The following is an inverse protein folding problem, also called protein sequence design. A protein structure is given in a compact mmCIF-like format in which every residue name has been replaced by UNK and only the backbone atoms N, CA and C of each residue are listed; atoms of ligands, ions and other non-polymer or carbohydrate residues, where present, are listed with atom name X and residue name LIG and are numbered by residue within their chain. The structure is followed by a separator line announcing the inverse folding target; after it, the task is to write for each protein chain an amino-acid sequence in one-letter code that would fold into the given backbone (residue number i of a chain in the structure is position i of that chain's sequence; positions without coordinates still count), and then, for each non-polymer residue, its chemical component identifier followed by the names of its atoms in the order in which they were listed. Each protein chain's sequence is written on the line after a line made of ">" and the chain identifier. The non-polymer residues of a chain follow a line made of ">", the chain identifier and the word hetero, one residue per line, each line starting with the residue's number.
data_IF_545847509565
#
_entry.id   IF_545847509565
#
_cell.length_a   1.000
_cell.length_b   1.000
_cell.length_c   1.000
_cell.angle_alpha   90.00
_cell.angle_beta   90.00
_cell.angle_gamma   90.00
#
_symmetry.space_group_name_H-M   'P 1'
#
loop_
_entity.id
_entity.type
_entity.pdbx_description
1 polymer ?
#
# COMPACT_ATOMS: atom_id res chain seq x y z
N UNK A 1 -11.12 15.07 -9.99
CA UNK A 1 -10.48 15.02 -9.99
C UNK A 1 -9.96 13.04 -9.95
N UNK A 2 -10.49 11.96 -10.04
CA UNK A 2 -10.16 11.09 -10.43
C UNK A 2 -9.12 10.50 -10.44
N UNK A 3 -8.40 10.04 -9.36
CA UNK A 3 -6.80 9.92 -9.20
C UNK A 3 -6.67 8.46 -9.63
N UNK A 4 -7.43 7.68 -9.03
CA UNK A 4 -7.39 6.16 -8.82
C UNK A 4 -7.79 5.39 -10.30
N UNK A 5 -7.79 4.25 -10.61
CA UNK A 5 -8.20 3.09 -11.28
C UNK A 5 -10.03 3.27 -10.74
N UNK A 6 -10.83 2.56 -11.66
CA UNK A 6 -12.32 2.47 -11.15
C UNK A 6 -11.96 0.86 -10.34
N UNK A 7 -11.48 0.21 -10.22
CA UNK A 7 -11.27 -1.23 -9.34
C UNK A 7 -10.80 -0.34 -8.22
N UNK A 8 -9.92 0.05 -8.03
CA UNK A 8 -9.35 0.79 -6.71
C UNK A 8 -10.46 1.85 -5.97
N UNK A 9 -10.89 2.68 -6.49
CA UNK A 9 -12.12 3.47 -6.40
C UNK A 9 -13.21 2.87 -5.52
N UNK A 10 -13.74 1.56 -6.77
CA UNK A 10 -14.83 0.72 -6.13
C UNK A 10 -14.52 -0.01 -4.65
N UNK A 11 -13.46 -0.43 -4.10
CA UNK A 11 -12.60 -1.04 -2.86
C UNK A 11 -12.86 0.31 -2.27
N UNK A 12 -12.36 1.32 -1.90
CA UNK A 12 -12.36 2.62 -1.09
C UNK A 12 -13.73 2.76 -1.16
N UNK A 13 -14.80 3.27 -1.98
CA UNK A 13 -16.25 2.99 -1.88
C UNK A 13 -16.60 2.15 -0.94
N UNK A 14 -16.84 1.06 -0.94
CA UNK A 14 -17.39 -0.44 -0.42
C UNK A 14 -16.45 -0.15 0.88
N UNK A 15 -15.16 -0.05 1.08
CA UNK A 15 -14.69 0.22 2.50
C UNK A 15 -15.86 1.07 3.39
N UNK A 16 -15.42 2.19 2.76
CA UNK A 16 -16.52 3.94 3.26
C UNK A 16 -17.74 3.36 3.75
N UNK A 17 -18.71 2.54 3.14
CA UNK A 17 -19.79 2.23 2.62
C UNK A 17 -20.21 1.71 4.05
N UNK A 18 -19.26 0.37 3.81
CA UNK A 18 -19.61 -0.70 5.00
C UNK A 18 -19.23 0.06 6.64
N UNK A 19 -18.26 1.08 6.80
CA UNK A 19 -18.12 1.35 8.45
C UNK A 19 -19.19 2.75 8.32
N UNK A 20 -19.25 3.46 7.52
CA UNK A 20 -19.98 5.00 7.47
C UNK A 20 -21.11 4.49 6.23
N UNK A 21 -22.47 4.08 6.52
CA UNK A 21 -23.32 3.87 5.32
C UNK A 21 -24.15 5.66 5.02
N UNK A 22 -23.66 6.46 6.08
CA UNK A 22 -24.35 8.14 5.38
C UNK A 22 -23.10 8.88 5.40
N UNK A 23 -21.83 8.49 5.27
CA UNK A 23 -21.12 9.17 4.67
C UNK A 23 -21.53 9.84 3.17
N UNK A 24 -21.30 11.02 2.86
CA UNK A 24 -21.62 11.55 1.25
C UNK A 24 -20.38 11.66 0.73
N UNK A 25 -19.21 10.59 1.04
CA UNK A 25 -17.98 10.44 0.07
C UNK A 25 -18.10 9.87 -1.25
N UNK A 26 -19.23 9.38 -1.36
CA UNK A 26 -19.32 8.71 -2.34
C UNK A 26 -19.63 9.63 -3.50
N UNK A 27 -18.79 9.40 -4.93
CA UNK A 27 -18.85 9.97 -6.06
C UNK A 27 -19.60 9.03 -7.09
N UNK A 28 -20.78 10.07 -7.65
CA UNK A 28 -22.09 9.41 -8.13
C UNK A 28 -20.99 9.52 -9.80
N UNK A 29 -19.75 10.21 -9.88
CA UNK A 29 -19.59 10.28 -11.43
C UNK A 29 -18.57 8.87 -12.07
N UNK A 30 -19.27 8.25 -12.88
CA UNK A 30 -18.54 7.09 -13.13
C UNK A 30 -16.74 7.37 -13.45
N UNK A 31 -16.09 6.48 -13.09
CA UNK A 31 -14.58 6.61 -13.62
C UNK A 31 -14.28 5.87 -14.66
N UNK A 32 -14.07 6.92 -15.64
CA UNK A 32 -13.59 5.96 -17.28
C UNK A 32 -12.07 5.29 -16.88
N UNK A 33 -11.55 5.54 -15.78
CA UNK A 33 -9.89 4.92 -15.98
C UNK A 33 -9.88 3.79 -15.36
N UNK A 34 -9.81 2.49 -15.88
CA UNK A 34 -9.74 1.33 -15.62
C UNK A 34 -8.28 0.80 -14.98
N UNK A 35 -8.14 0.08 -14.33
CA UNK A 35 -7.18 -0.89 -14.46
C UNK A 35 -7.43 -1.91 -13.49
N UNK A 36 -6.10 -3.07 -13.30
CA UNK A 36 -6.11 -4.04 -12.44
C UNK A 36 -6.71 -3.85 -11.49
N UNK A 37 -7.51 -5.35 -10.70
CA UNK A 37 -8.24 -5.22 -9.27
C UNK A 37 -7.15 -5.14 -8.21
N UNK A 38 -7.28 -4.69 -7.24
CA UNK A 38 -6.54 -4.95 -6.15
C UNK A 38 -6.02 -6.15 -5.73
N UNK A 39 -5.14 -6.36 -5.45
CA UNK A 39 -4.31 -7.94 -5.57
C UNK A 39 -4.53 -8.14 -3.82
N UNK A 40 -5.20 -8.98 -3.51
CA UNK A 40 -5.58 -9.33 -2.12
C UNK A 40 -4.69 -10.47 -1.78
N UNK A 41 -3.77 -10.55 -0.83
CA UNK A 41 -3.05 -11.59 -0.68
C UNK A 41 -2.51 -12.28 1.07
N UNK A 42 -3.14 -13.33 1.72
CA UNK A 42 -3.09 -13.77 2.29
C UNK A 42 -1.51 -14.22 3.13
N UNK A 43 -1.46 -14.01 4.47
CA UNK A 43 0.04 -13.98 5.05
C UNK A 43 -0.63 -14.92 6.84
N UNK A 44 0.76 -15.59 6.67
CA UNK A 44 0.37 -16.36 8.00
C UNK A 44 0.98 -15.75 9.21
N UNK A 45 2.17 -15.36 8.97
CA UNK A 45 3.08 -14.71 10.26
C UNK A 45 4.03 -13.38 9.38
N UNK A 46 4.66 -12.46 10.12
CA UNK A 46 5.78 -11.73 9.85
C UNK A 46 6.77 -12.12 8.63
N UNK A 47 7.16 -13.36 8.95
CA UNK A 47 8.16 -13.50 7.62
C UNK A 47 7.33 -13.90 6.83
N UNK A 48 6.54 -14.49 6.21
CA UNK A 48 5.61 -14.86 5.05
C UNK A 48 5.52 -13.43 4.50
N UNK A 49 4.87 -12.50 5.30
CA UNK A 49 4.50 -11.40 4.94
C UNK A 49 5.58 -10.21 4.35
N UNK A 50 6.78 -10.71 5.40
CA UNK A 50 8.24 -9.66 4.69
C UNK A 50 8.69 -10.47 2.87
N UNK A 51 8.46 -11.48 2.77
CA UNK A 51 8.70 -12.38 1.97
C UNK A 51 7.84 -12.27 0.84
N UNK A 52 6.42 -12.01 0.72
CA UNK A 52 5.12 -11.79 -0.09
C UNK A 52 5.71 -10.06 -0.49
N UNK A 53 5.84 -9.16 0.49
CA UNK A 53 6.50 -7.99 -0.28
C UNK A 53 7.21 -7.84 -1.26
N UNK A 54 8.50 -8.35 -0.45
CA UNK A 54 9.73 -8.80 -1.78
C UNK A 54 9.53 -9.38 -3.11
N UNK A 55 8.89 -10.70 -2.94
CA UNK A 55 8.01 -11.29 -3.93
C UNK A 55 7.81 -10.31 -5.13
N UNK A 56 6.93 -9.92 -4.31
CA UNK A 56 5.99 -8.58 -5.40
C UNK A 56 6.63 -7.73 -5.74
N UNK A 57 7.29 -6.91 -5.29
CA UNK A 57 8.56 -5.73 -5.78
C UNK A 57 9.05 -6.30 -6.91
N UNK A 58 9.54 -7.51 -6.73
CA UNK A 58 10.71 -8.81 -7.42
C UNK A 58 9.60 -8.75 -8.74
N UNK A 59 8.66 -8.79 -8.89
CA UNK A 59 7.79 -9.37 -9.90
C UNK A 59 7.53 -7.63 -10.65
N UNK A 60 6.88 -6.87 -9.85
CA UNK A 60 6.58 -5.47 -10.28
C UNK A 60 7.84 -5.21 -11.03
N UNK A 61 8.75 -4.87 -10.77
CA UNK A 61 10.56 -4.26 -11.29
C UNK A 61 10.84 -5.16 -12.81
N UNK A 62 10.92 -6.36 -12.43
CA UNK A 62 11.66 -7.44 -13.47
C UNK A 62 10.69 -8.34 -14.28
N UNK A 63 9.42 -7.91 -13.94
CA UNK A 63 8.74 -8.99 -15.12
C UNK A 63 7.61 -7.54 -15.73
N UNK A 64 7.09 -6.77 -14.60
CA UNK A 64 6.25 -5.64 -15.21
C UNK A 64 7.14 -4.59 -15.35
N UNK A 65 8.11 -4.26 -15.31
CA UNK A 65 8.74 -3.11 -15.42
C UNK A 65 8.34 -1.94 -15.04
N UNK A 66 7.58 -2.09 -14.02
CA UNK A 66 7.68 -0.74 -13.27
C UNK A 66 8.54 -0.07 -12.37
N UNK A 67 9.28 1.01 -12.34
CA UNK A 67 10.08 1.75 -11.92
C UNK A 67 10.23 1.92 -10.33
N UNK A 68 11.14 0.91 -9.78
CA UNK A 68 11.17 1.37 -8.55
C UNK A 68 10.72 2.17 -7.68
N UNK A 69 11.10 3.62 -7.96
CA UNK A 69 10.57 4.92 -7.46
C UNK A 69 9.08 5.07 -7.33
N UNK A 70 8.63 4.23 -8.05
CA UNK A 70 7.13 4.69 -8.57
C UNK A 70 6.05 3.62 -7.41
N UNK A 71 6.99 2.92 -6.95
CA UNK A 71 6.49 1.75 -5.34
C UNK A 71 6.77 2.48 -4.08
N UNK A 72 5.35 1.81 -3.54
CA UNK A 72 5.42 2.54 -2.25
C UNK A 72 5.02 1.37 -1.29
N UNK A 73 6.08 0.78 -0.46
CA UNK A 73 5.14 -0.39 0.50
C UNK A 73 4.83 0.88 1.73
N UNK A 74 3.33 0.76 2.41
CA UNK A 74 3.10 1.79 3.61
C UNK A 74 2.34 0.09 4.53
N UNK A 75 2.28 1.16 5.05
CA UNK A 75 1.57 0.15 6.59
C UNK A 75 1.07 0.89 7.84
N UNK A 76 0.04 0.35 8.32
CA UNK A 76 -0.56 0.91 9.20
C UNK A 76 0.16 0.15 10.65
N UNK A 77 0.12 1.56 11.89
CA UNK A 77 0.64 1.38 13.21
C UNK A 77 2.42 2.00 12.85
N UNK A 78 3.28 1.42 13.78
CA UNK A 78 4.52 1.44 13.95
C UNK A 78 5.40 0.42 13.69
N UNK A 79 6.06 0.50 12.61
CA UNK A 79 7.28 -0.85 12.28
C UNK A 79 7.76 -0.74 13.63
N UNK A 80 7.26 -1.97 14.57
CA UNK A 80 7.84 -2.58 16.15
C UNK A 80 9.96 -2.64 15.27
N UNK A 81 10.80 -2.19 16.13
CA UNK A 81 12.00 -2.36 16.05
C UNK A 81 12.03 -4.26 16.18
N UNK A 82 12.22 -4.77 15.04
CA UNK A 82 12.85 -6.50 15.05
C UNK A 82 13.85 -6.22 16.13
N UNK A 83 13.16 -7.19 16.40
CA UNK A 83 14.25 -8.26 17.57
C UNK A 83 15.47 -8.65 16.77
N UNK A 84 16.47 -9.41 17.11
CA UNK A 84 17.94 -9.46 16.60
C UNK A 84 17.33 -10.69 15.88
N UNK A 85 16.57 -11.53 16.14
CA UNK A 85 16.32 -12.50 15.19
C UNK A 85 15.34 -11.97 14.21
N UNK A 86 14.78 -11.28 13.89
CA UNK A 86 13.32 -10.98 13.00
C UNK A 86 13.90 -9.80 11.71
N UNK A 87 13.64 -10.75 10.72
CA UNK A 87 13.61 -10.38 8.95
C UNK A 87 13.03 -8.76 9.26
N UNK A 88 13.82 -7.75 8.64
CA UNK A 88 13.10 -6.25 8.36
C UNK A 88 12.71 -6.58 7.31
N UNK A 89 11.60 -5.88 6.63
CA UNK A 89 11.28 -5.35 5.32
C UNK A 89 12.43 -4.65 4.63
N UNK A 90 13.05 -3.45 5.22
CA UNK A 90 13.87 -2.61 5.20
C UNK A 90 15.07 -3.74 4.24
N UNK A 91 15.65 -4.41 5.38
CA UNK A 91 16.70 -5.34 4.65
C UNK A 91 16.94 -6.34 3.71
N UNK A 92 15.46 -6.78 3.89
CA UNK A 92 15.34 -7.77 2.68
C UNK A 92 14.79 -6.84 1.06
N UNK A 93 14.03 -5.59 1.31
CA UNK A 93 14.31 -5.15 -0.10
C UNK A 93 15.81 -4.70 -0.03
N UNK A 94 16.56 -3.77 0.70
CA UNK A 94 18.35 -3.84 0.31
C UNK A 94 19.00 -4.92 -0.10
N UNK A 95 18.95 -6.10 0.14
CA UNK A 95 19.36 -7.81 0.11
C UNK A 95 19.11 -8.28 -1.51
N UNK A 96 17.19 -7.49 -1.75
CA UNK A 96 17.20 -7.51 -3.18
C UNK A 96 17.62 -6.47 -3.81
N UNK A 97 18.33 -5.74 -3.93
CA UNK A 97 19.44 -4.47 -4.59
C UNK A 97 18.76 -3.17 -4.49
N UNK A 98 17.12 -3.10 -4.05
CA UNK A 98 16.65 -2.07 -3.75
C UNK A 98 17.37 -1.12 -2.54
N UNK A 99 17.55 0.16 -2.77
CA UNK A 99 17.27 1.40 -2.15
C UNK A 99 16.09 1.73 -1.66
N UNK A 100 15.49 1.98 -0.22
CA UNK A 100 14.66 2.42 0.84
C UNK A 100 14.61 3.55 1.27
N UNK A 101 13.92 4.48 0.86
CA UNK A 101 13.57 5.36 1.49
C UNK A 101 12.10 6.00 2.52
N UNK A 102 12.25 7.17 3.35
CA UNK A 102 11.17 7.27 3.81
C UNK A 102 10.38 8.50 3.64
N UNK A 103 8.98 8.87 4.01
CA UNK A 103 8.11 9.44 2.80
C UNK A 103 8.68 10.95 3.04
N UNK A 104 9.83 11.37 4.58
CA UNK A 104 10.01 12.56 4.82
C UNK A 104 11.45 12.60 4.09
N UNK A 105 11.66 11.62 3.38
CA UNK A 105 12.88 12.20 2.78
C UNK A 105 12.49 13.02 1.14
N UNK A 106 11.26 13.14 0.85
CA UNK A 106 10.89 13.75 -0.20
C UNK A 106 10.14 15.39 0.29
N UNK A 107 10.52 15.36 0.97
CA UNK A 107 10.70 17.06 1.84
C UNK A 107 12.30 17.91 1.33
N UNK A 108 12.91 16.92 1.27
CA UNK A 108 14.51 17.50 0.89
C UNK A 108 14.62 18.10 -0.54
N UNK A 109 15.62 18.90 -0.29
CA UNK A 109 15.70 19.25 -2.19
C UNK A 109 16.62 18.93 -2.56
N UNK A 110 17.22 17.41 -2.22
CA UNK A 110 18.12 16.85 -3.15
C UNK A 110 17.45 15.85 -3.70
N UNK A 111 16.08 15.32 -3.29
CA UNK A 111 15.26 14.07 -3.97
C UNK A 111 15.38 14.50 -5.75
N UNK A 112 15.13 16.06 -6.03
CA UNK A 112 15.13 15.65 -7.48
C UNK A 112 16.67 15.03 -8.44
N UNK A 113 17.12 14.29 -7.82
CA UNK A 113 18.09 13.42 -7.52
C UNK A 113 17.65 11.66 -7.08
N UNK A 114 16.22 11.23 -6.97
CA UNK A 114 16.02 10.36 -6.60
C UNK A 114 16.62 9.45 -7.74
N UNK A 115 17.33 8.58 -6.98
CA UNK A 115 17.83 6.92 -7.69
C UNK A 115 16.69 6.22 -7.79
N UNK A 116 17.11 6.27 -9.08
CA UNK A 116 15.28 5.26 -10.02
C UNK A 116 15.20 4.05 -9.21
N UNK A 117 15.86 3.77 -8.48
CA UNK A 117 16.38 2.19 -7.77
C UNK A 117 15.33 2.51 -6.45
N UNK A 118 15.16 3.40 -5.89
CA UNK A 118 14.32 3.50 -4.81
C UNK A 118 12.67 3.04 -4.26
N UNK A 119 12.30 2.57 -3.07
CA UNK A 119 11.13 1.37 -2.81
C UNK A 119 11.03 2.86 -1.80
N UNK A 120 9.49 3.31 -1.60
CA UNK A 120 9.03 4.26 -0.19
C UNK A 120 8.99 3.26 -0.07
N UNK A 121 9.21 3.23 1.68
CA UNK A 121 9.01 2.68 2.99
C UNK A 121 8.39 3.72 3.88
N UNK A 122 7.17 3.19 4.18
CA UNK A 122 6.77 4.78 5.44
C UNK A 122 5.40 3.99 6.34
N UNK A 123 5.23 4.84 7.00
CA UNK A 123 3.89 4.52 7.50
C UNK A 123 2.45 5.11 6.81
N UNK A 124 1.32 4.88 6.73
CA UNK A 124 0.09 5.58 5.93
C UNK A 124 0.15 6.97 6.56
N UNK A 125 0.50 7.12 7.49
CA UNK A 125 0.06 9.04 7.84
C UNK A 125 1.32 9.12 7.49
N UNK A 126 2.24 8.80 7.91
CA UNK A 126 3.48 10.22 7.18
C UNK A 126 3.58 9.90 5.54
N UNK A 127 2.75 9.28 4.70
CA UNK A 127 2.70 8.65 3.55
C UNK A 127 1.73 9.61 2.87
N UNK A 128 0.64 10.69 3.62
CA UNK A 128 0.25 11.30 3.40
C UNK A 128 0.45 12.81 2.53
N UNK A 129 -0.51 12.99 1.74
CA UNK A 129 -0.23 14.11 0.40
C UNK A 129 0.89 13.27 -0.69
N UNK A 130 1.27 12.27 -0.50
CA UNK A 130 1.87 11.61 -1.54
C UNK A 130 1.27 10.45 -2.46
N UNK A 131 1.83 10.37 -3.33
CA UNK A 131 0.76 9.44 -4.14
C UNK A 131 1.97 8.59 -5.20
N UNK A 132 1.58 7.59 -5.63
CA UNK A 132 2.33 6.11 -6.39
C UNK A 132 1.40 5.43 -7.09
N UNK A 133 2.63 4.68 -8.35
CA UNK A 133 1.77 4.03 -9.06
C UNK A 133 1.42 2.64 -8.67
N UNK A 134 1.98 2.46 -7.68
CA UNK A 134 1.94 1.38 -7.46
C UNK A 134 2.12 1.78 -5.56
N UNK A 135 0.82 1.25 -4.68
CA UNK A 135 1.15 1.09 -3.13
C UNK A 135 0.76 -0.52 -2.83
N UNK A 136 1.51 -0.81 -2.24
CA UNK A 136 1.39 -2.33 -1.15
C UNK A 136 1.43 -1.61 0.40
N UNK A 137 0.32 -2.23 0.50
CA UNK A 137 -0.38 -1.93 2.13
C UNK A 137 0.27 -3.15 2.56
N UNK A 138 0.61 -2.95 4.18
CA UNK A 138 1.27 -4.08 4.67
C UNK A 138 0.78 -4.06 6.43
N UNK A 139 0.92 -4.58 6.80
CA UNK A 139 1.15 -4.49 8.51
C UNK A 139 -0.45 -4.06 9.27
N UNK A 140 -1.47 -4.68 8.57
CA UNK A 140 -2.73 -4.53 8.94
C UNK A 140 -3.23 -5.87 9.91
N UNK A 141 -3.82 -5.03 11.15
CA UNK A 141 -4.50 -6.05 12.02
C UNK A 141 -5.71 -6.58 12.05
N UNK A 142 -6.53 -5.40 11.68
CA UNK A 142 -8.14 -5.48 12.01
C UNK A 142 -8.27 -4.60 10.97
N UNK A 143 -9.85 -4.20 10.49
CA UNK A 143 -10.05 -3.05 9.83
C UNK A 143 -11.09 -3.14 10.72
N UNK A 144 -11.06 -1.99 11.73
CA UNK A 144 -12.36 -1.37 12.42
C UNK A 144 -12.51 0.48 11.81
N UNK A 145 -13.56 0.87 12.49
CA UNK A 145 -14.28 1.86 12.28
C UNK A 145 -13.35 3.17 12.56
N UNK A 146 -12.16 3.21 13.30
CA UNK A 146 -11.15 3.51 14.02
C UNK A 146 -9.87 3.69 12.95
N UNK A 147 -9.60 2.29 12.21
CA UNK A 147 -8.43 2.38 11.35
C UNK A 147 -9.11 2.86 10.09
N UNK A 148 -10.17 2.14 9.49
CA UNK A 148 -10.59 2.41 8.20
C UNK A 148 -10.19 3.74 7.59
N UNK A 149 -10.53 4.82 8.35
CA UNK A 149 -10.25 6.04 7.71
C UNK A 149 -8.68 6.74 7.42
N UNK A 150 -7.51 5.43 7.92
CA UNK A 150 -6.51 5.76 7.88
C UNK A 150 -6.19 4.69 6.87
N UNK A 151 -6.74 3.73 6.87
CA UNK A 151 -7.06 2.67 5.57
C UNK A 151 -7.10 3.28 4.42
N UNK A 152 -8.28 4.30 3.76
CA UNK A 152 -8.73 4.99 3.25
C UNK A 152 -7.82 5.50 2.10
N UNK A 153 -6.89 6.98 3.33
CA UNK A 153 -6.09 7.69 2.99
C UNK A 153 -4.74 6.86 2.58
N UNK A 154 -4.56 5.50 3.08
CA UNK A 154 -3.39 5.27 2.39
C UNK A 154 -3.75 4.64 0.98
N UNK A 155 -5.02 3.81 1.18
CA UNK A 155 -5.36 3.04 -0.26
C UNK A 155 -5.62 4.30 -1.38
N UNK A 156 -6.42 5.28 -0.68
CA UNK A 156 -6.38 6.07 -1.67
C UNK A 156 -5.22 6.82 -2.79
N UNK A 157 -3.95 6.43 -2.23
CA UNK A 157 -2.61 6.54 -3.17
C UNK A 157 -2.14 6.29 -4.36
N UNK A 158 -2.75 5.19 -4.33
CA UNK A 158 -2.60 3.79 -5.54
C UNK A 158 -2.78 4.64 -6.87
N UNK A 159 -2.17 5.00 -7.77
CA UNK A 159 -2.70 5.47 -9.16
C UNK A 159 -3.45 4.42 -9.90
N UNK A 160 -2.72 3.18 -10.08
CA UNK A 160 -2.75 2.59 -11.00
C UNK A 160 -2.95 0.98 -10.19
N UNK A 161 -1.80 0.44 -9.62
CA UNK A 161 -1.92 -0.70 -8.89
C UNK A 161 -1.87 -0.75 -7.25
N UNK A 162 -2.97 -1.87 -6.85
CA UNK A 162 -3.32 -1.63 -5.05
C UNK A 162 -2.81 -2.99 -5.11
N UNK A 163 -1.86 -3.65 -3.78
CA UNK A 163 -1.75 -4.79 -3.56
C UNK A 163 -1.88 -4.66 -1.78
N UNK A 164 -2.60 -5.57 -1.12
CA UNK A 164 -2.97 -6.02 0.32
C UNK A 164 -2.95 -6.96 0.51
N UNK A 165 -1.26 -6.99 1.84
CA UNK A 165 -0.47 -8.01 2.06
C UNK A 165 -0.97 -7.95 3.34
N UNK A 166 -1.95 -9.05 3.85
CA UNK A 166 -2.19 -8.98 5.44
C UNK A 166 -2.81 -10.38 5.96
N UNK A 167 -2.96 -10.45 7.30
CA UNK A 167 -3.86 -11.92 7.68
C UNK A 167 -5.09 -12.33 7.04
N UNK A 168 -5.24 -13.48 7.24
CA UNK A 168 -6.73 -13.70 6.94
C UNK A 168 -8.05 -13.20 7.53
N UNK A 169 -8.22 -12.42 8.54
CA UNK A 169 -9.00 -11.75 8.94
C UNK A 169 -9.43 -10.59 8.49
N UNK A 170 -8.41 -9.85 7.92
CA UNK A 170 -8.47 -8.72 6.90
C UNK A 170 -8.63 -8.77 5.89
N UNK A 171 -7.88 -10.00 4.84
CA UNK A 171 -8.46 -10.38 4.02
C UNK A 171 -9.93 -11.04 3.73
N UNK A 172 -10.42 -11.58 4.63
CA UNK A 172 -12.04 -11.91 4.67
C UNK A 172 -13.12 -10.69 4.76
N UNK A 173 -12.73 -9.46 5.91
CA UNK A 173 -13.24 -8.34 5.70
C UNK A 173 -13.72 -7.61 4.25
N UNK A 174 -12.38 -7.44 3.95
CA UNK A 174 -12.67 -6.95 2.35
C UNK A 174 -12.86 -7.65 1.30
N UNK A 175 -13.20 -9.17 1.43
CA UNK A 175 -13.71 -9.70 0.99
C UNK A 175 -15.28 -9.84 0.84
N UNK A 176 -15.35 -9.94 2.08
CA UNK A 176 -16.82 -9.39 2.75
C UNK A 176 -17.72 -8.11 2.30
N UNK A 177 -17.25 -7.50 1.83
CA UNK A 177 -17.15 -5.91 1.40
C UNK A 177 -18.84 -5.83 0.51
N UNK A 178 -19.62 -5.75 0.55
CA UNK A 178 -20.73 -5.47 -0.33
C UNK A 178 -20.85 -4.53 -1.13
#
# INVERSE_FOLDING_TARGET
>A
NFRNTFEINNLLQKLIKNFYPDSKLFYDKPIENHGEKPQLLEVNDRNDQITKVTEIINKLVNKEKVVPRDIAVIYDGSIKAPSKNDLSITTEIKKNGFDVISAEDYSEPYINKSKENCITLDSIRRFKGLEKTVIIVTNLEEITKETVKNLYTGLSRARAHLVIISNKKVINQIKGLN
#
